data_IF_323070871301
#
_entry.id   IF_323070871301
#
_cell.length_a   1.000
_cell.length_b   1.000
_cell.length_c   1.000
_cell.angle_alpha   90.00
_cell.angle_beta   90.00
_cell.angle_gamma   90.00
#
_symmetry.space_group_name_H-M   'P 1'
#
loop_
_entity.id
_entity.type
_entity.pdbx_description
1 polymer ?
#
# COMPACT_ATOMS: atom_id res chain seq x y z
N UNK A 1 -0.13 16.39 -18.32
CA UNK A 1 -1.09 16.23 -16.90
C UNK A 1 -0.08 16.38 -15.55
N UNK A 2 0.00 17.05 -14.66
CA UNK A 2 0.86 17.61 -13.54
C UNK A 2 0.43 16.97 -12.31
N UNK A 3 0.78 16.94 -11.39
CA UNK A 3 0.16 16.17 -10.43
C UNK A 3 -1.09 17.64 -9.96
N UNK A 4 -1.08 18.23 -9.99
CA UNK A 4 -1.51 19.67 -9.75
C UNK A 4 -3.03 19.39 -10.51
N UNK A 5 -3.08 19.22 -11.94
CA UNK A 5 -4.12 19.04 -12.68
C UNK A 5 -5.28 17.59 -13.00
N UNK A 6 -4.11 16.96 -11.53
CA UNK A 6 -5.07 15.53 -11.24
C UNK A 6 -6.44 15.90 -10.85
N UNK A 7 -7.36 15.10 -11.72
CA UNK A 7 -9.01 14.73 -11.26
C UNK A 7 -8.96 13.39 -10.28
N UNK A 8 -9.91 13.61 -9.01
CA UNK A 8 -9.34 12.29 -7.73
C UNK A 8 -10.42 11.17 -8.81
N UNK A 9 -10.03 10.27 -8.59
CA UNK A 9 -10.63 8.83 -9.69
C UNK A 9 -12.31 8.61 -8.99
N UNK A 10 -13.23 7.94 -9.52
CA UNK A 10 -14.66 7.50 -8.84
C UNK A 10 -13.81 5.89 -8.23
N UNK A 11 -14.18 5.69 -7.26
CA UNK A 11 -13.76 4.37 -6.69
C UNK A 11 -14.31 3.19 -7.13
N UNK A 12 -15.26 3.23 -8.39
CA UNK A 12 -15.36 1.95 -9.38
C UNK A 12 -13.97 2.29 -10.34
N UNK A 13 -13.86 2.92 -10.78
CA UNK A 13 -12.75 2.71 -11.42
C UNK A 13 -11.68 2.13 -10.57
N UNK A 14 -11.44 3.09 -9.17
CA UNK A 14 -9.98 2.49 -8.78
C UNK A 14 -9.80 1.35 -8.14
N UNK A 15 -11.09 0.33 -8.42
CA UNK A 15 -11.59 -1.12 -7.58
C UNK A 15 -11.41 -1.70 -9.46
N UNK A 16 -11.40 -1.43 -9.84
CA UNK A 16 -11.37 -2.23 -11.54
C UNK A 16 -9.71 -2.48 -11.99
N UNK A 17 -8.78 -1.59 -10.86
CA UNK A 17 -7.35 -1.50 -11.88
C UNK A 17 -6.96 -3.23 -10.86
N UNK A 18 -6.02 -3.63 -12.00
CA UNK A 18 -5.07 -4.59 -11.50
C UNK A 18 -3.98 -4.20 -10.68
N UNK A 19 -4.15 -4.18 -9.85
CA UNK A 19 -2.79 -4.17 -8.73
C UNK A 19 -1.09 -4.56 -8.89
N UNK A 20 -1.81 -6.04 -10.01
CA UNK A 20 0.07 -5.93 -10.02
C UNK A 20 0.85 -5.05 -11.30
N UNK A 21 -0.30 -4.20 -11.94
CA UNK A 21 -0.23 -3.20 -12.63
C UNK A 21 1.15 -2.02 -11.99
N UNK A 22 0.75 -1.57 -10.63
CA UNK A 22 0.71 -0.63 -9.77
C UNK A 22 1.97 -1.05 -9.24
N UNK A 23 2.02 -2.46 -8.76
CA UNK A 23 3.27 -2.58 -8.49
C UNK A 23 4.31 -3.19 -8.65
N UNK A 24 5.77 -3.13 -8.00
CA UNK A 24 6.72 -3.61 -8.08
C UNK A 24 7.20 -5.31 -8.09
N UNK A 25 6.56 -5.44 -7.04
CA UNK A 25 6.53 -6.71 -6.20
C UNK A 25 5.58 -7.49 -7.09
N UNK A 26 5.86 -9.03 -7.60
CA UNK A 26 5.26 -10.01 -7.96
C UNK A 26 4.81 -11.14 -7.07
N UNK A 27 4.01 -11.99 -7.94
CA UNK A 27 4.04 -13.36 -7.11
C UNK A 27 4.81 -13.65 -6.77
N UNK A 28 4.91 -14.95 -4.89
CA UNK A 28 4.14 -14.90 -4.56
C UNK A 28 3.60 -13.82 -3.38
N UNK A 29 4.37 -12.68 -3.60
CA UNK A 29 4.72 -11.77 -2.70
C UNK A 29 3.96 -10.49 -2.61
N UNK A 30 2.80 -10.57 -3.59
CA UNK A 30 1.95 -9.51 -3.85
C UNK A 30 0.37 -10.09 -2.20
N UNK A 31 0.72 -8.70 -1.52
CA UNK A 31 -0.18 -8.53 -0.42
C UNK A 31 -1.04 -7.67 -0.19
N UNK A 32 -1.93 -7.59 -1.32
CA UNK A 32 -2.86 -6.61 -1.39
C UNK A 32 -4.02 -7.07 -2.82
N UNK A 33 -5.33 -7.24 -2.35
CA UNK A 33 -6.11 -7.49 -3.58
C UNK A 33 -6.26 -6.48 -4.68
N UNK A 34 -6.77 -5.36 -4.33
CA UNK A 34 -7.37 -4.41 -4.61
C UNK A 34 -6.90 -2.75 -3.66
N UNK A 35 -7.06 -1.67 -4.78
CA UNK A 35 -7.59 -0.34 -3.90
C UNK A 35 -9.05 -0.78 -4.00
N UNK A 36 -9.25 0.14 -2.74
CA UNK A 36 -10.73 0.40 -2.72
C UNK A 36 -11.08 2.25 -3.09
N UNK A 37 -10.14 2.91 -2.98
CA UNK A 37 -10.22 4.19 -3.15
C UNK A 37 -8.84 5.09 -3.10
N UNK A 38 -8.73 6.18 -4.04
CA UNK A 38 -7.52 6.66 -4.25
C UNK A 38 -7.69 8.41 -3.94
N UNK A 39 -7.19 8.98 -3.55
CA UNK A 39 -6.97 10.31 -3.69
C UNK A 39 -5.49 10.42 -2.93
N UNK A 40 -5.08 11.92 -3.21
CA UNK A 40 -3.63 12.38 -2.89
C UNK A 40 -3.14 12.50 -1.46
N UNK A 41 -4.15 12.60 -0.88
CA UNK A 41 -3.91 12.09 0.68
C UNK A 41 -4.48 10.62 1.43
N UNK A 42 -5.74 10.27 0.90
CA UNK A 42 -6.04 8.90 1.25
C UNK A 42 -5.89 7.99 0.35
N UNK A 43 -5.26 6.75 0.69
CA UNK A 43 -5.48 5.15 -0.10
C UNK A 43 -5.83 4.14 0.83
N UNK A 44 -6.68 3.61 -0.18
CA UNK A 44 -7.19 2.07 1.19
C UNK A 44 -7.13 1.06 -0.21
N UNK A 45 -6.81 0.00 0.74
CA UNK A 45 -6.58 -1.50 0.06
C UNK A 45 -7.76 -1.94 0.77
N UNK A 46 -8.03 -3.72 -0.06
CA UNK A 46 -8.45 -4.64 0.37
C UNK A 46 -7.67 -5.84 0.28
N UNK A 47 -7.91 -6.81 0.90
CA UNK A 47 -6.88 -7.82 0.67
C UNK A 47 -8.15 -9.22 1.61
N UNK A 48 -8.06 -10.30 1.00
CA UNK A 48 -8.82 -11.12 1.07
C UNK A 48 -7.64 -11.94 1.76
N UNK A 49 -7.01 -12.54 2.88
CA UNK A 49 -6.58 -13.56 3.11
C UNK A 49 -6.09 -14.86 2.92
N UNK A 50 -5.57 -15.16 1.72
CA UNK A 50 -5.73 -16.80 1.17
C UNK A 50 -4.84 -17.39 2.14
N UNK A 51 -5.61 -19.01 1.46
CA UNK A 51 -4.62 -19.85 2.53
C UNK A 51 -2.92 -20.43 2.06
N UNK A 52 -2.58 -20.45 1.16
CA UNK A 52 -1.49 -20.57 0.81
C UNK A 52 -0.37 -19.57 0.80
N UNK A 53 -0.87 -18.50 1.26
CA UNK A 53 0.46 -17.34 1.31
C UNK A 53 1.46 -17.70 2.19
N UNK A 54 2.57 -17.16 1.65
CA UNK A 54 3.62 -17.37 2.21
C UNK A 54 4.02 -16.30 3.64
N UNK A 55 3.12 -15.59 3.96
CA UNK A 55 2.96 -14.60 5.19
C UNK A 55 2.02 -15.17 6.04
N UNK A 56 1.37 -16.72 5.98
CA UNK A 56 0.50 -17.39 6.85
C UNK A 56 1.22 -18.32 7.46
N UNK A 57 0.96 -18.47 8.58
CA UNK A 57 1.31 -19.62 9.64
C UNK A 57 0.05 -19.85 10.54
N UNK A 58 -0.10 -21.36 10.57
CA UNK A 58 -1.06 -22.06 11.34
C UNK A 58 -2.46 -21.12 11.27
N UNK A 59 -3.23 -20.97 9.75
CA UNK A 59 -4.33 -20.12 9.47
C UNK A 59 -4.05 -19.00 9.69
N UNK A 60 -3.25 -18.18 10.23
CA UNK A 60 -2.83 -16.71 10.67
C UNK A 60 -2.50 -16.29 9.89
N UNK A 61 -2.63 -15.06 9.39
CA UNK A 61 -1.65 -13.29 8.61
C UNK A 61 -0.81 -12.83 9.59
N UNK A 62 0.32 -13.72 9.50
CA UNK A 62 1.31 -12.87 10.10
C UNK A 62 1.52 -11.20 10.70
N UNK A 63 2.32 -10.73 11.42
CA UNK A 63 3.16 -9.53 11.58
C UNK A 63 3.93 -9.00 10.29
N UNK A 64 4.56 -9.77 9.93
CA UNK A 64 4.98 -9.37 8.31
C UNK A 64 4.36 -9.13 7.29
N UNK A 65 3.26 -10.17 7.26
CA UNK A 65 2.53 -10.18 6.07
C UNK A 65 1.51 -8.82 6.30
N UNK A 66 1.23 -8.41 7.89
CA UNK A 66 0.59 -6.77 7.93
C UNK A 66 1.31 -5.74 7.53
N UNK A 67 3.03 -6.10 7.99
CA UNK A 67 3.92 -5.34 7.89
C UNK A 67 3.87 -4.63 6.19
N UNK A 68 3.77 -5.63 5.27
CA UNK A 68 3.93 -6.07 3.94
C UNK A 68 2.90 -5.12 2.95
N UNK A 69 1.61 -5.50 3.56
CA UNK A 69 0.50 -5.18 3.18
C UNK A 69 0.20 -3.95 3.25
N UNK A 70 0.85 -3.33 4.55
CA UNK A 70 0.77 -1.55 4.59
C UNK A 70 2.02 -0.94 3.46
N UNK A 71 2.85 -1.68 3.43
CA UNK A 71 4.34 -1.06 2.60
C UNK A 71 3.33 -1.28 0.75
N UNK A 72 3.17 -2.23 0.81
CA UNK A 72 2.22 -2.31 -0.85
C UNK A 72 1.43 -1.21 -0.85
N UNK A 73 0.44 -0.89 -0.35
CA UNK A 73 -0.79 0.33 0.11
C UNK A 73 -0.13 1.20 -0.51
N UNK A 74 1.07 1.77 0.11
CA UNK A 74 2.14 2.76 -0.74
C UNK A 74 2.53 2.79 -1.55
N UNK A 75 3.00 1.80 -2.02
CA UNK A 75 3.53 1.23 -3.50
C UNK A 75 2.35 1.12 -4.17
N UNK A 76 1.48 0.85 -3.87
CA UNK A 76 0.14 1.09 -5.27
C UNK A 76 -0.38 2.74 -5.09
N UNK A 77 -0.05 3.33 -4.42
CA UNK A 77 -0.57 4.82 -4.23
C UNK A 77 0.29 5.43 -5.54
N UNK A 78 1.79 4.93 -5.14
CA UNK A 78 3.11 5.86 -5.80
C UNK A 78 2.87 5.04 -7.30
N UNK A 79 2.45 3.64 -7.69
CA UNK A 79 2.15 3.34 -8.86
C UNK A 79 1.19 3.71 -9.54
N UNK A 80 -0.20 4.32 -8.77
CA UNK A 80 -0.96 4.84 -9.27
C UNK A 80 -1.16 6.12 -9.84
N UNK A 81 0.11 7.16 -9.00
CA UNK A 81 0.36 8.28 -9.75
C UNK A 81 1.21 8.31 -10.80
N UNK A 82 1.92 7.25 -10.95
CA UNK A 82 2.97 7.06 -11.45
C UNK A 82 2.39 6.95 -13.12
N UNK A 83 1.75 5.98 -13.20
CA UNK A 83 0.74 5.32 -14.35
C UNK A 83 -0.16 6.31 -14.79
N UNK A 84 -1.07 6.76 -13.95
CA UNK A 84 -2.34 7.46 -14.49
C UNK A 84 -2.63 9.05 -14.09
N UNK A 85 -1.68 9.55 -13.52
CA UNK A 85 -0.81 11.22 -13.51
C UNK A 85 0.19 11.26 -14.09
N UNK A 86 1.11 10.93 -14.08
CA UNK A 86 2.58 11.23 -14.65
C UNK A 86 3.20 10.27 -15.86
N UNK A 87 2.35 9.63 -16.00
CA UNK A 87 2.43 8.95 -17.12
C UNK A 87 4.19 8.57 -17.23
N UNK A 88 4.42 7.84 -15.79
CA UNK A 88 5.68 6.99 -15.67
C UNK A 88 5.97 5.62 -15.51
N UNK A 89 6.82 4.64 -15.68
CA UNK A 89 6.98 3.75 -14.80
C UNK A 89 7.48 3.23 -13.96
N UNK A 90 6.93 2.50 -13.33
CA UNK A 90 6.87 1.69 -12.24
C UNK A 90 8.20 2.28 -10.95
N UNK A 91 8.31 2.93 -9.55
CA UNK A 91 9.40 3.28 -9.06
C UNK A 91 9.59 1.95 -7.58
N UNK A 92 10.50 1.65 -7.69
CA UNK A 92 10.81 0.76 -6.31
C UNK A 92 10.64 2.23 -5.04
N UNK A 93 9.89 1.47 -4.50
CA UNK A 93 9.86 1.91 -3.01
C UNK A 93 10.73 1.33 -2.09
N UNK A 94 11.29 2.14 -0.84
CA UNK A 94 11.45 1.28 0.36
C UNK A 94 11.34 1.87 1.47
N UNK A 95 11.42 0.96 2.32
CA UNK A 95 10.79 1.37 3.71
C UNK A 95 12.04 1.71 4.31
N UNK A 96 11.76 3.32 4.88
CA UNK A 96 12.93 4.08 5.59
C UNK A 96 12.76 3.61 7.19
N UNK A 97 12.05 3.92 7.29
CA UNK A 97 11.70 3.94 8.76
C UNK A 97 10.31 3.15 9.36
N UNK A 98 10.09 2.16 10.37
CA UNK A 98 8.45 2.50 11.23
C UNK A 98 8.14 3.04 12.43
N UNK A 99 7.53 3.64 12.58
CA UNK A 99 7.32 3.79 14.24
C UNK A 99 6.12 3.65 14.57
N UNK A 100 6.04 3.68 15.62
CA UNK A 100 4.73 3.44 16.67
C UNK A 100 3.86 2.62 15.99
N UNK A 101 4.52 1.52 15.71
CA UNK A 101 3.87 0.11 15.55
C UNK A 101 3.08 -0.41 16.21
N UNK A 102 1.82 -0.90 16.20
CA UNK A 102 1.11 -1.42 17.22
C UNK A 102 0.25 -1.88 16.59
N UNK A 103 0.31 -3.73 17.15
CA UNK A 103 -0.62 -4.74 16.15
C UNK A 103 -1.32 -5.36 17.58
N UNK A 104 -2.74 -4.94 17.34
CA UNK A 104 -3.14 -5.37 18.32
C UNK A 104 -4.02 -7.17 18.25
N UNK A 105 -4.20 -7.32 16.72
CA UNK A 105 -4.45 -8.74 16.92
C UNK A 105 -4.03 -8.97 15.29
N UNK A 106 -4.47 -10.33 14.44
CA UNK A 106 -3.55 -10.84 13.34
C UNK A 106 -4.82 -11.51 12.83
N UNK A 107 -5.05 -11.43 11.48
CA UNK A 107 -6.42 -11.88 10.78
C UNK A 107 -5.96 -13.27 10.58
N UNK A 108 -7.22 -14.15 10.46
CA UNK A 108 -7.28 -15.34 9.56
C UNK A 108 -7.30 -15.47 8.05
N UNK A 109 -7.36 -17.20 8.04
CA UNK A 109 -7.28 -17.02 6.26
C UNK A 109 -8.59 -16.93 5.83
N UNK A 110 -9.24 -16.07 4.69
CA UNK A 110 -10.57 -15.96 4.44
C UNK A 110 -10.82 -15.00 5.16
N UNK A 111 -10.45 -14.05 6.47
CA UNK A 111 -11.03 -12.94 6.65
C UNK A 111 -10.77 -11.81 5.10
N UNK A 112 -10.83 -10.76 5.15
CA UNK A 112 -11.01 -9.31 4.68
C UNK A 112 -10.52 -8.06 5.36
N UNK A 113 -9.32 -7.60 4.99
CA UNK A 113 -8.47 -6.59 5.84
C UNK A 113 -8.91 -5.36 4.93
N UNK A 114 -8.55 -4.19 5.99
CA UNK A 114 -8.97 -3.11 4.70
C UNK A 114 -7.77 -1.91 5.56
N UNK A 115 -7.22 -1.82 4.53
CA UNK A 115 -5.73 -0.87 4.99
C UNK A 115 -5.68 0.50 4.36
N UNK A 116 -5.93 1.26 5.32
CA UNK A 116 -6.05 2.71 5.18
C UNK A 116 -4.76 3.27 5.21
N UNK A 117 -4.02 4.14 4.09
CA UNK A 117 -2.72 5.47 4.79
C UNK A 117 -2.97 7.05 4.04
N UNK A 118 -2.67 7.07 5.26
CA UNK A 118 -2.96 9.05 4.89
C UNK A 118 -1.38 9.42 5.01
N UNK A 119 -1.11 10.34 4.23
CA UNK A 119 -0.02 11.34 3.83
C UNK A 119 0.20 11.88 4.85
N UNK A 120 1.16 11.80 5.72
CA UNK A 120 1.10 12.87 6.82
C UNK A 120 2.13 14.13 6.17
N UNK A 121 3.31 13.66 5.63
CA UNK A 121 4.20 14.74 4.97
C UNK A 121 4.54 14.22 3.52
N UNK A 122 5.14 15.22 2.85
CA UNK A 122 6.22 14.39 1.64
C UNK A 122 7.51 15.64 1.64
N UNK A 123 8.22 15.09 1.62
CA UNK A 123 9.68 16.04 1.52
C UNK A 123 10.82 15.16 0.52
N UNK A 124 10.88 15.66 -0.95
CA UNK A 124 11.98 15.46 -1.33
C UNK A 124 12.52 13.66 -1.47
N UNK A 125 10.91 13.24 -2.07
CA UNK A 125 11.01 11.57 -2.42
C UNK A 125 10.94 11.08 -0.90
N UNK A 126 10.66 11.55 0.26
CA UNK A 126 10.50 10.83 1.14
C UNK A 126 9.05 11.50 1.79
N UNK A 127 8.41 9.46 1.84
CA UNK A 127 6.74 10.49 2.21
C UNK A 127 6.45 9.78 3.54
N UNK A 128 6.40 10.50 4.30
CA UNK A 128 6.11 9.95 5.70
C UNK A 128 4.03 9.53 5.61
N UNK A 129 3.83 8.52 6.24
CA UNK A 129 2.16 8.19 6.11
C UNK A 129 1.87 7.57 7.28
N UNK A 130 0.55 7.90 8.04
CA UNK A 130 -0.06 6.86 9.49
C UNK A 130 -0.89 6.13 8.30
N UNK A 131 -0.92 4.95 9.01
CA UNK A 131 -1.55 3.51 8.68
C UNK A 131 -2.28 2.95 9.40
N UNK A 132 -2.99 2.66 9.01
CA UNK A 132 -4.51 1.93 9.81
C UNK A 132 -4.71 0.15 9.01
N UNK A 133 -4.76 -0.27 9.41
CA UNK A 133 -5.39 -1.84 9.12
C UNK A 133 -7.12 -2.17 10.16
N UNK A 134 -7.74 -2.50 9.32
CA UNK A 134 -9.14 -3.17 10.22
C UNK A 134 -9.46 -4.48 9.29
N UNK A 135 -10.26 -4.82 10.43
CA UNK A 135 -10.93 -6.13 9.70
C UNK A 135 -12.56 -5.69 10.35
N UNK A 136 -13.20 -5.75 9.76
CA UNK A 136 -14.63 -5.14 9.80
C UNK A 136 -14.30 -3.93 10.61
N UNK A 137 -15.03 -3.81 12.03
CA UNK A 137 -14.94 -2.98 13.19
C UNK A 137 -13.91 -3.24 14.19
N UNK A 138 -13.04 -3.80 13.61
CA UNK A 138 -11.85 -4.28 14.26
C UNK A 138 -10.72 -3.65 14.15
N UNK A 139 -9.76 -2.98 14.85
CA UNK A 139 -8.34 -2.34 14.44
C UNK A 139 -7.23 -3.51 14.43
N UNK A 140 -6.63 -3.97 13.60
CA UNK A 140 -5.78 -4.64 13.84
C UNK A 140 -4.23 -4.16 13.87
N UNK A 141 -4.21 -3.19 13.06
CA UNK A 141 -2.85 -2.20 13.01
C UNK A 141 -2.90 -1.02 13.28
N UNK A 142 -2.12 0.17 13.88
CA UNK A 142 -1.75 0.90 13.85
C UNK A 142 -0.60 1.05 13.45
N UNK A 143 0.32 2.21 12.59
CA UNK A 143 1.75 2.84 11.99
C UNK A 143 1.87 3.79 11.82
N UNK A 144 3.06 4.13 11.67
CA UNK A 144 3.75 5.41 10.92
C UNK A 144 4.70 4.50 9.84
N UNK A 145 4.59 5.03 8.81
CA UNK A 145 5.96 4.55 7.89
C UNK A 145 6.66 5.69 7.77
N UNK A 146 8.00 5.26 7.33
CA UNK A 146 8.80 6.46 6.12
C UNK A 146 9.23 5.74 4.71
N UNK A 147 8.48 6.11 3.85
CA UNK A 147 9.07 5.36 2.36
C UNK A 147 9.75 6.23 1.96
N UNK A 148 10.91 5.75 1.48
CA UNK A 148 11.83 6.69 0.69
C UNK A 148 11.43 6.00 -0.96
N UNK A 149 11.23 6.74 -2.10
CA UNK A 149 10.99 6.33 -3.51
C UNK A 149 12.39 6.34 -3.98
N UNK A 150 12.76 5.49 -4.67
CA UNK A 150 14.12 5.50 -5.59
C UNK A 150 13.80 6.34 -6.61
N UNK A 151 15.13 7.84 -7.23
CA UNK A 151 15.15 8.23 -7.98
C UNK A 151 15.64 7.58 -9.23
N UNK A 152 14.82 7.81 -10.45
CA UNK A 152 15.24 7.23 -11.37
C UNK A 152 16.96 8.12 -11.77
N UNK A 153 17.22 8.91 -11.90
CA UNK A 153 18.27 9.97 -11.98
C UNK A 153 19.53 9.65 -11.48
N UNK A 154 19.05 8.88 -10.12
CA UNK A 154 20.13 8.45 -9.34
C UNK A 154 20.84 7.16 -10.12
N UNK A 155 19.87 6.17 -10.73
CA UNK A 155 20.37 4.76 -11.24
C UNK A 155 21.38 5.02 -12.57
N UNK A 156 21.12 6.70 -13.30
CA UNK A 156 21.99 6.85 -14.53
C UNK A 156 23.87 6.64 -14.18
N UNK A 157 23.82 7.32 -12.89
CA UNK A 157 25.41 7.57 -12.17
C UNK A 157 25.80 6.27 -12.13
#
# INVERSE_FOLDING_TARGET
>A
MTINDYKEPLDVFVQQIDVHELLPQQEPLVMIGSLSHFDMKCTTSVFKIPEDNIFVMDGVFTSSGLIENIAQTCAARIGYINKYILNKDIQLGFIGAIKHLEIYASPSVGEVITTEINVEEEIFGLILVSAKVTCGEHVLVNAEMKIAVKDEQAQSQ
#
